data_IF_834570435657
#
_entry.id   IF_834570435657
#
_cell.length_a   1.000
_cell.length_b   1.000
_cell.length_c   1.000
_cell.angle_alpha   90.00
_cell.angle_beta   90.00
_cell.angle_gamma   90.00
#
_symmetry.space_group_name_H-M   'P 1'
#
loop_
_entity.id
_entity.type
_entity.pdbx_description
1 polymer ?
#
# COMPACT_ATOMS: atom_id res chain seq x y z
N UNK A 1 13.94 -7.23 -26.05
CA UNK A 1 14.57 -7.40 -24.30
C UNK A 1 14.67 -8.69 -23.86
N UNK A 2 15.92 -8.80 -22.88
CA UNK A 2 16.32 -10.43 -22.69
C UNK A 2 15.55 -10.17 -21.44
N UNK A 3 15.70 -11.79 -21.29
CA UNK A 3 14.63 -12.61 -20.34
C UNK A 3 14.94 -12.32 -18.97
N UNK A 4 17.07 -11.91 -18.59
CA UNK A 4 16.99 -10.98 -17.59
C UNK A 4 16.12 -10.01 -16.79
N UNK A 5 16.45 -8.97 -17.94
CA UNK A 5 15.62 -7.69 -17.62
C UNK A 5 14.61 -7.71 -17.09
N UNK A 6 13.12 -9.04 -17.85
CA UNK A 6 11.73 -9.58 -17.30
C UNK A 6 12.15 -9.98 -15.77
N UNK A 7 13.15 -11.05 -15.60
CA UNK A 7 13.31 -11.41 -14.25
C UNK A 7 13.46 -10.14 -13.28
N UNK A 8 14.54 -8.98 -13.48
CA UNK A 8 14.52 -8.19 -12.45
C UNK A 8 13.05 -7.49 -12.30
N UNK A 9 12.42 -7.42 -12.81
CA UNK A 9 11.45 -6.20 -13.49
C UNK A 9 10.67 -6.65 -12.12
N UNK A 10 10.35 -8.12 -12.41
CA UNK A 10 9.33 -9.61 -11.65
C UNK A 10 9.67 -9.31 -10.27
N UNK A 11 11.57 -9.43 -9.82
CA UNK A 11 11.67 -9.03 -8.67
C UNK A 11 11.47 -7.72 -8.25
N UNK A 12 11.55 -7.24 -8.56
CA UNK A 12 11.23 -5.64 -8.36
C UNK A 12 9.95 -5.14 -7.82
N UNK A 13 9.07 -5.58 -8.71
CA UNK A 13 7.57 -6.12 -8.75
C UNK A 13 7.05 -6.40 -6.76
N UNK A 14 7.75 -7.78 -6.76
CA UNK A 14 7.52 -8.64 -5.56
C UNK A 14 8.14 -8.08 -4.30
N UNK A 15 9.24 -7.43 -4.65
CA UNK A 15 9.97 -6.77 -3.74
C UNK A 15 9.50 -5.44 -3.02
N UNK A 16 9.04 -4.69 -3.85
CA UNK A 16 8.89 -3.12 -3.87
C UNK A 16 7.09 -3.12 -3.85
N UNK A 17 6.46 -4.12 -4.02
CA UNK A 17 4.84 -4.25 -4.25
C UNK A 17 4.30 -5.22 -3.95
N UNK A 18 3.08 -5.55 -4.36
CA UNK A 18 2.79 -7.44 -3.69
C UNK A 18 2.51 -8.24 -4.93
N UNK A 19 3.70 -7.73 -5.97
CA UNK A 19 3.64 -8.88 -7.21
C UNK A 19 3.15 -7.69 -8.62
N UNK A 20 3.13 -8.41 -9.32
CA UNK A 20 2.79 -7.91 -10.96
C UNK A 20 2.21 -8.85 -11.74
N UNK A 21 0.50 -8.52 -12.24
CA UNK A 21 -0.08 -9.20 -13.34
C UNK A 21 0.59 -9.55 -14.37
N UNK A 22 0.78 -10.56 -15.25
CA UNK A 22 1.46 -10.36 -16.72
C UNK A 22 1.18 -9.30 -17.48
N UNK A 23 0.07 -8.59 -17.69
CA UNK A 23 -0.07 -7.72 -18.32
C UNK A 23 0.97 -6.22 -17.52
N UNK A 24 0.61 -6.10 -16.39
CA UNK A 24 1.72 -5.26 -15.48
C UNK A 24 3.34 -5.29 -15.71
N UNK A 25 3.78 -7.01 -15.68
CA UNK A 25 4.87 -6.99 -16.21
C UNK A 25 5.22 -6.47 -17.38
N UNK A 26 4.49 -6.55 -18.29
CA UNK A 26 4.59 -6.48 -19.96
C UNK A 26 4.54 -4.67 -20.17
N UNK A 27 4.13 -4.10 -19.20
CA UNK A 27 3.56 -2.42 -19.33
C UNK A 27 4.99 -1.84 -18.79
N UNK A 28 5.53 -2.86 -17.24
CA UNK A 28 6.73 -2.60 -16.53
C UNK A 28 7.90 -2.66 -18.01
N UNK A 29 8.60 -3.58 -18.57
CA UNK A 29 9.24 -3.69 -19.75
C UNK A 29 9.11 -2.53 -20.49
N UNK A 30 8.03 -1.84 -20.97
CA UNK A 30 8.12 -0.91 -21.30
C UNK A 30 8.53 0.53 -20.50
N UNK A 31 8.74 0.37 -19.65
CA UNK A 31 8.76 1.54 -18.52
C UNK A 31 10.52 1.89 -18.72
N UNK A 32 10.82 0.59 -18.42
CA UNK A 32 12.51 0.48 -18.07
C UNK A 32 12.74 0.35 -16.62
N UNK A 33 13.74 -0.63 -16.34
CA UNK A 33 14.24 -0.30 -14.80
C UNK A 33 14.24 0.38 -14.10
N UNK A 34 15.29 1.13 -14.50
CA UNK A 34 15.25 2.34 -14.05
C UNK A 34 14.60 3.28 -13.59
N UNK A 35 13.07 3.66 -14.49
CA UNK A 35 12.44 4.65 -14.57
C UNK A 35 11.45 4.50 -13.76
N UNK A 36 11.16 2.67 -13.73
CA UNK A 36 10.15 2.32 -12.67
C UNK A 36 10.48 2.00 -11.33
N UNK A 37 11.79 2.08 -11.01
CA UNK A 37 12.42 2.22 -9.85
C UNK A 37 11.81 4.14 -9.03
N UNK A 38 12.09 4.59 -9.96
CA UNK A 38 11.90 5.94 -9.78
C UNK A 38 10.72 6.26 -9.93
N UNK A 39 9.74 5.70 -10.19
CA UNK A 39 8.05 5.54 -10.04
C UNK A 39 7.63 5.23 -9.02
N UNK A 40 8.50 3.82 -8.36
CA UNK A 40 7.77 3.64 -7.09
C UNK A 40 8.53 4.15 -5.87
N UNK A 41 9.66 4.70 -5.83
CA UNK A 41 9.77 5.73 -5.34
C UNK A 41 9.57 6.96 -4.72
N UNK A 42 8.67 7.45 -6.16
CA UNK A 42 7.91 8.94 -6.27
C UNK A 42 6.29 8.08 -6.35
N UNK A 43 5.77 8.07 -5.81
CA UNK A 43 4.10 8.14 -5.97
C UNK A 43 3.41 9.43 -6.04
N UNK A 44 3.28 9.25 -7.48
CA UNK A 44 2.35 10.29 -8.17
C UNK A 44 0.90 10.56 -7.18
N UNK A 45 0.39 9.60 -7.11
CA UNK A 45 -0.94 10.04 -6.29
C UNK A 45 -1.55 8.44 -6.44
N UNK A 46 -2.41 8.49 -5.13
CA UNK A 46 -2.61 7.09 -4.81
C UNK A 46 -3.91 6.90 -5.61
N UNK A 47 -3.99 6.59 -6.80
CA UNK A 47 -5.45 6.38 -7.08
C UNK A 47 -6.08 5.07 -7.19
N UNK A 48 -6.18 4.96 -5.60
CA UNK A 48 -7.04 3.75 -5.04
C UNK A 48 -9.16 3.80 -5.66
N UNK A 49 -9.81 2.58 -5.29
CA UNK A 49 -10.77 2.98 -5.20
C UNK A 49 -11.62 4.15 -4.60
N UNK A 50 -12.33 5.02 -4.98
CA UNK A 50 -12.82 5.95 -4.12
C UNK A 50 -13.75 5.61 -2.95
N UNK A 51 -13.75 5.88 -1.52
CA UNK A 51 -14.09 5.66 -0.56
C UNK A 51 -15.55 5.36 -0.51
N UNK A 52 -16.06 6.53 -1.41
CA UNK A 52 -17.56 6.38 -1.57
C UNK A 52 -18.26 5.38 -1.56
N UNK A 53 -17.27 4.52 -3.05
CA UNK A 53 -17.52 3.34 -3.47
C UNK A 53 -17.79 2.27 -2.74
N UNK A 54 -16.46 2.49 -1.76
CA UNK A 54 -16.54 1.23 -0.65
C UNK A 54 -17.77 1.35 0.35
N UNK A 55 -17.95 2.53 0.87
CA UNK A 55 -18.95 3.00 2.10
C UNK A 55 -20.39 2.58 1.64
N UNK A 56 -20.52 2.99 0.08
CA UNK A 56 -21.62 2.75 -0.29
C UNK A 56 -21.70 1.31 -0.23
N UNK A 57 -21.17 -0.09 -0.35
CA UNK A 57 -21.14 -1.23 -0.27
C UNK A 57 -21.23 -2.05 0.77
N UNK A 58 -20.23 -0.98 1.63
CA UNK A 58 -19.89 -2.04 3.14
C UNK A 58 -20.51 -0.74 4.28
N UNK A 59 -21.80 -0.48 4.82
CA UNK A 59 -21.83 0.58 5.30
C UNK A 59 -21.22 0.40 6.67
N UNK A 60 -20.62 -1.04 7.22
CA UNK A 60 -20.40 -0.96 8.32
C UNK A 60 -18.96 -0.50 8.38
N UNK A 61 -17.99 -0.57 7.67
CA UNK A 61 -16.93 0.51 7.46
C UNK A 61 -16.92 1.34 7.50
N UNK A 62 -17.92 2.28 7.20
CA UNK A 62 -18.23 3.71 7.32
C UNK A 62 -18.93 3.99 8.63
N UNK A 63 -19.31 3.58 9.42
CA UNK A 63 -19.59 3.24 10.51
C UNK A 63 -18.38 3.60 11.79
N UNK A 64 -17.03 2.66 10.84
CA UNK A 64 -16.52 2.15 11.76
C UNK A 64 -16.65 1.12 12.82
N UNK A 65 -17.82 0.39 11.98
CA UNK A 65 -17.93 -0.61 12.98
C UNK A 65 -17.01 -1.99 13.04
N UNK A 66 -16.91 -2.18 11.58
CA UNK A 66 -16.43 -2.94 10.89
C UNK A 66 -15.14 -3.32 11.08
N UNK A 67 -14.19 -4.39 10.76
CA UNK A 67 -13.09 -4.35 10.99
C UNK A 67 -11.53 -3.88 9.91
N UNK A 68 -11.19 -2.65 10.53
CA UNK A 68 -9.98 -2.14 9.59
C UNK A 68 -9.47 -3.00 8.63
N UNK A 69 -9.23 -4.34 8.83
CA UNK A 69 -8.49 -4.82 7.73
C UNK A 69 -8.34 -5.40 6.52
N UNK A 70 -10.41 -4.84 6.89
CA UNK A 70 -11.16 -5.05 5.46
C UNK A 70 -10.86 -3.81 4.74
N UNK A 71 -10.95 -2.46 5.36
CA UNK A 71 -11.06 -1.42 4.72
C UNK A 71 -9.98 -0.97 3.99
N UNK A 72 -8.54 -1.52 4.71
CA UNK A 72 -7.18 -1.47 4.17
C UNK A 72 -6.88 -2.39 3.26
N UNK A 73 -7.62 -3.50 3.07
CA UNK A 73 -7.49 -4.78 1.74
C UNK A 73 -8.26 -3.85 0.88
N UNK A 74 -9.54 -3.16 0.81
CA UNK A 74 -9.50 -2.53 -0.55
C UNK A 74 -8.50 -1.78 -1.40
N UNK A 75 -7.99 -0.84 -0.15
CA UNK A 75 -7.05 0.23 -0.63
C UNK A 75 -5.62 -0.86 -1.35
N UNK A 76 -4.72 -2.17 -0.03
CA UNK A 76 -4.26 -2.80 -0.92
C UNK A 76 -3.98 -3.46 -2.26
N UNK A 77 -5.59 -3.75 -2.70
CA UNK A 77 -5.89 -4.44 -3.60
C UNK A 77 -5.44 -2.91 -5.02
N UNK A 78 -5.85 -2.28 -4.86
CA UNK A 78 -6.75 -1.02 -5.86
C UNK A 78 -5.38 0.22 -6.06
N UNK A 79 -4.38 -0.16 -5.22
CA UNK A 79 -3.30 1.02 -5.02
C UNK A 79 -2.77 0.88 -6.32
N UNK A 80 -2.51 2.16 -6.80
CA UNK A 80 -0.94 2.28 -7.62
C UNK A 80 0.24 2.78 -6.87
N UNK A 81 0.49 2.86 -5.66
CA UNK A 81 1.78 3.22 -5.04
C UNK A 81 2.17 1.99 -3.55
N UNK A 82 2.38 0.85 -5.01
CA UNK A 82 2.46 -0.19 -4.05
C UNK A 82 3.63 -0.30 -2.72
N UNK A 83 4.56 0.37 -3.18
CA UNK A 83 5.54 0.69 -1.96
C UNK A 83 4.92 1.33 -0.60
N UNK A 84 4.37 2.81 -1.11
CA UNK A 84 3.76 2.72 -0.01
C UNK A 84 3.08 2.26 0.96
N UNK A 85 2.01 1.31 0.51
CA UNK A 85 1.00 0.22 1.40
C UNK A 85 2.01 -0.84 1.75
N UNK A 86 3.20 -1.28 1.12
CA UNK A 86 3.87 -2.30 1.68
C UNK A 86 5.01 -1.71 2.48
N UNK A 87 5.24 -0.63 2.91
CA UNK A 87 6.20 -0.11 4.08
C UNK A 87 5.09 0.12 5.24
N UNK A 88 3.80 0.94 4.73
CA UNK A 88 2.78 0.63 5.74
C UNK A 88 2.57 -0.36 6.55
N UNK A 89 2.26 -1.79 5.82
CA UNK A 89 2.35 -2.74 6.52
C UNK A 89 3.10 -3.26 7.32
N UNK A 90 4.45 -3.15 6.38
CA UNK A 90 5.65 -3.55 7.47
C UNK A 90 5.75 -3.11 8.75
N UNK A 91 5.66 -1.44 8.69
CA UNK A 91 5.86 -0.71 10.08
C UNK A 91 4.76 -1.18 11.24
N UNK A 92 3.32 -1.85 10.55
CA UNK A 92 2.21 -2.04 11.69
C UNK A 92 2.61 -3.50 11.54
N UNK A 93 3.52 -4.14 11.36
CA UNK A 93 4.20 -5.57 12.15
C UNK A 93 5.04 -5.19 12.80
N UNK A 94 6.06 -4.12 12.87
CA UNK A 94 6.66 -3.61 13.68
C UNK A 94 5.91 -3.53 14.91
N UNK A 95 4.90 -1.70 14.80
CA UNK A 95 4.47 -1.40 15.89
C UNK A 95 3.02 -2.07 15.75
N UNK A 96 3.16 -3.29 16.16
CA UNK A 96 1.85 -4.15 16.31
C UNK A 96 0.67 -3.74 17.10
N UNK A 97 -0.02 -3.52 16.74
CA UNK A 97 -1.78 -2.64 17.67
C UNK A 97 -3.19 -3.58 17.48
N UNK A 98 -3.30 -4.30 18.37
CA UNK A 98 -4.29 -5.03 18.14
C UNK A 98 -5.67 -3.84 18.11
N UNK A 99 -6.59 -4.10 17.07
CA UNK A 99 -7.98 -3.51 16.83
C UNK A 99 -8.90 -3.70 17.80
N UNK A 100 -8.94 -5.02 18.90
CA UNK A 100 -9.80 -5.48 19.54
C UNK A 100 -9.32 -4.83 21.35
N UNK A 101 -8.07 -3.93 21.02
CA UNK A 101 -7.98 -3.80 22.38
C UNK A 101 -7.86 -1.87 22.36
N UNK A 102 -8.31 -1.50 21.29
CA UNK A 102 -8.73 -0.14 20.77
C UNK A 102 -10.34 0.69 21.27
N UNK A 103 -10.47 1.71 22.08
CA UNK A 103 -12.26 1.85 22.17
C UNK A 103 -12.30 2.86 21.20
N UNK A 104 -11.18 3.21 20.41
CA UNK A 104 -11.48 4.30 19.24
C UNK A 104 -10.50 3.05 17.96
N UNK A 105 -11.81 2.49 17.11
CA UNK A 105 -11.14 2.09 15.65
C UNK A 105 -10.47 3.28 14.88
N UNK A 106 -11.40 4.14 14.89
CA UNK A 106 -10.30 5.25 13.81
C UNK A 106 -8.90 5.60 14.25
N UNK A 107 -8.29 5.17 15.45
CA UNK A 107 -7.11 5.00 15.77
C UNK A 107 -5.66 4.15 15.01
N UNK A 108 -6.49 3.06 14.41
CA UNK A 108 -5.83 2.37 13.85
C UNK A 108 -5.32 2.86 12.13
N UNK A 109 -6.74 3.33 11.97
CA UNK A 109 -6.96 4.29 10.38
C UNK A 109 -5.94 5.02 10.63
N UNK A 110 -5.45 6.09 11.59
CA UNK A 110 -4.88 7.28 11.71
C UNK A 110 -3.35 6.47 11.81
N UNK A 111 -2.92 5.92 12.40
CA UNK A 111 -1.67 4.75 12.64
C UNK A 111 -1.34 4.28 11.13
N UNK A 112 -1.95 3.42 10.56
CA UNK A 112 -1.92 3.43 9.22
C UNK A 112 -1.40 4.62 8.52
N UNK A 113 -2.23 5.28 8.25
CA UNK A 113 -1.92 6.45 7.73
C UNK A 113 -0.92 7.11 7.68
N UNK A 114 -0.20 7.47 9.40
CA UNK A 114 0.79 8.01 9.34
C UNK A 114 2.14 7.38 8.78
N UNK A 115 2.36 5.83 9.16
CA UNK A 115 2.59 4.76 8.22
C UNK A 115 2.83 5.15 7.08
N UNK A 116 1.91 5.54 6.41
CA UNK A 116 1.85 5.75 4.74
C UNK A 116 2.53 7.05 4.45
N UNK A 117 2.44 8.14 5.11
CA UNK A 117 2.86 9.29 4.72
C UNK A 117 4.13 9.63 5.11
N UNK A 118 4.84 8.80 5.92
CA UNK A 118 6.40 9.09 6.91
C UNK A 118 7.28 7.90 6.74
N UNK A 119 6.22 6.76 6.86
CA UNK A 119 7.23 5.36 6.37
C UNK A 119 8.62 4.99 5.29
N UNK A 120 8.87 5.58 4.41
CA UNK A 120 10.12 5.99 3.71
C UNK A 120 11.00 6.77 4.18
N UNK A 121 10.22 7.98 4.96
CA UNK A 121 11.00 9.20 5.36
C UNK A 121 11.77 8.57 6.62
N UNK A 122 12.28 9.67 7.77
CA UNK A 122 13.28 9.28 9.04
C UNK A 122 12.28 8.71 10.15
N UNK A 123 12.82 7.69 10.79
CA UNK A 123 12.13 7.11 12.11
C UNK A 123 11.76 7.89 13.10
N UNK A 124 12.26 8.85 13.18
CA UNK A 124 11.29 10.17 14.47
C UNK A 124 10.33 10.94 14.15
N UNK A 125 9.59 10.56 12.47
CA UNK A 125 8.43 11.20 11.53
C UNK A 125 7.37 10.48 12.15
N UNK A 126 8.02 8.81 12.19
CA UNK A 126 6.49 7.66 12.32
C UNK A 126 6.42 7.14 13.73
N UNK A 127 7.54 7.83 14.59
CA UNK A 127 6.83 7.81 16.46
C UNK A 127 5.78 8.68 16.71
N UNK A 128 4.71 8.27 17.42
CA UNK A 128 3.44 8.78 17.98
C UNK A 128 4.44 10.02 19.21
#
# INVERSE_FOLDING_TARGET
>A
MTTETRNQIAHLARRAGFGATPQELDAYEETGYEDLVEQFLNPASADNIPDDLIFRRHVDLHAMQGHNAAYWAYRLISTQCPLEEKIALFWHGVFATGENKLNNLGSLTNQVDTFRRHGMGRFDEILP
#
